data_IF_025391899528
#
_entry.id   IF_025391899528
#
_cell.length_a   1.000
_cell.length_b   1.000
_cell.length_c   1.000
_cell.angle_alpha   90.00
_cell.angle_beta   90.00
_cell.angle_gamma   90.00
#
_symmetry.space_group_name_H-M   'P 1'
#
loop_
_entity.id
_entity.type
_entity.pdbx_description
1 polymer ?
#
# COMPACT_ATOMS: atom_id res chain seq x y z
N UNK A 1 -29.70 -24.60 25.28
CA UNK A 1 -28.99 -25.56 24.41
C UNK A 1 -28.52 -24.80 23.61
N UNK A 2 -27.28 -23.81 22.87
CA UNK A 2 -27.17 -22.40 22.17
C UNK A 2 -26.61 -23.31 20.96
N UNK A 3 -26.43 -22.32 19.72
CA UNK A 3 -25.61 -21.99 18.90
C UNK A 3 -25.66 -20.64 18.30
N UNK A 4 -24.82 -19.67 18.87
CA UNK A 4 -24.87 -18.29 18.02
C UNK A 4 -24.04 -18.55 17.47
N UNK A 5 -24.40 -18.46 15.72
CA UNK A 5 -23.57 -18.36 14.25
C UNK A 5 -23.39 -16.65 13.95
N UNK A 6 -22.76 -16.26 14.77
CA UNK A 6 -22.22 -15.16 14.20
C UNK A 6 -21.47 -15.41 12.93
N UNK A 7 -21.85 -14.45 11.90
CA UNK A 7 -21.34 -14.84 10.59
C UNK A 7 -20.30 -14.08 11.15
N UNK A 8 -18.90 -14.95 11.31
CA UNK A 8 -17.45 -13.91 10.51
C UNK A 8 -17.59 -13.23 9.14
N UNK A 9 -17.39 -12.18 9.74
CA UNK A 9 -16.67 -11.31 8.49
C UNK A 9 -15.31 -12.00 8.27
N UNK A 10 -15.15 -12.75 6.80
CA UNK A 10 -13.91 -12.69 6.47
C UNK A 10 -13.59 -11.69 6.19
N UNK A 11 -12.51 -11.20 6.82
CA UNK A 11 -11.21 -10.16 6.58
C UNK A 11 -11.11 -10.81 5.15
N UNK A 12 -11.80 -10.00 4.01
CA UNK A 12 -10.91 -10.31 2.99
C UNK A 12 -9.24 -10.14 2.91
N UNK A 13 -9.14 -11.62 2.78
CA UNK A 13 -7.39 -11.83 3.18
C UNK A 13 -7.07 -11.02 2.06
N UNK A 14 -6.53 -10.10 2.08
CA UNK A 14 -5.73 -9.22 1.15
C UNK A 14 -4.68 -10.23 0.80
N UNK A 15 -4.68 -10.34 -0.69
CA UNK A 15 -3.83 -11.26 -1.01
C UNK A 15 -2.24 -11.01 -0.85
N UNK A 16 -1.55 -11.85 0.75
CA UNK A 16 -0.92 -11.01 1.03
C UNK A 16 0.86 -11.63 0.03
N UNK A 17 1.77 -10.52 -1.05
CA UNK A 17 1.89 -10.23 -1.63
C UNK A 17 2.64 -9.16 -1.85
N UNK A 18 3.66 -9.39 -2.59
CA UNK A 18 4.17 -7.63 -3.54
C UNK A 18 4.27 -7.74 -4.94
N UNK A 19 4.24 -6.75 -5.51
CA UNK A 19 3.58 -5.85 -6.67
C UNK A 19 4.38 -5.22 -7.48
N UNK A 20 5.36 -4.75 -8.27
CA UNK A 20 5.69 -4.37 -8.92
C UNK A 20 5.07 -2.64 -9.34
N UNK A 21 5.38 -1.79 -9.15
CA UNK A 21 4.79 -0.43 -9.30
C UNK A 21 6.00 -0.15 -10.19
N UNK A 22 5.50 0.85 -11.26
CA UNK A 22 6.47 1.41 -12.12
C UNK A 22 5.95 3.02 -12.74
N UNK A 23 6.62 4.18 -12.60
CA UNK A 23 6.34 5.27 -13.31
C UNK A 23 7.77 5.84 -13.33
N UNK A 24 7.43 5.93 -15.18
CA UNK A 24 9.00 6.56 -15.67
C UNK A 24 10.21 5.77 -15.89
N UNK A 25 11.25 6.80 -14.88
CA UNK A 25 12.84 5.53 -14.58
C UNK A 25 12.65 4.60 -12.88
N UNK A 26 11.17 5.35 -12.41
CA UNK A 26 10.94 4.65 -11.19
C UNK A 26 10.58 3.16 -11.39
N UNK A 27 10.85 2.38 -9.80
CA UNK A 27 10.16 1.50 -10.01
C UNK A 27 9.76 1.45 -8.18
N UNK A 28 8.90 0.57 -7.98
CA UNK A 28 8.52 0.53 -6.35
C UNK A 28 8.28 -0.87 -6.38
N UNK A 29 8.24 -1.28 -4.65
CA UNK A 29 7.55 -2.72 -4.71
C UNK A 29 6.14 -2.23 -4.04
N UNK A 30 4.95 -2.65 -3.99
CA UNK A 30 3.80 -2.23 -2.53
C UNK A 30 4.14 -3.70 -2.31
N UNK A 31 3.83 -4.11 -1.12
CA UNK A 31 3.51 -4.72 0.28
C UNK A 31 3.01 -5.15 0.93
N UNK A 32 1.90 -6.48 0.64
CA UNK A 32 1.04 -6.37 2.18
C UNK A 32 1.16 -7.74 2.54
N UNK A 33 1.33 -7.34 3.64
CA UNK A 33 1.53 -8.69 4.72
C UNK A 33 -0.13 -8.78 6.11
N UNK A 34 0.34 -10.19 6.38
CA UNK A 34 -1.19 -10.14 7.67
C UNK A 34 -0.21 -9.88 8.89
N UNK A 35 -0.10 -8.91 9.36
CA UNK A 35 0.18 -8.70 10.66
C UNK A 35 -1.32 -8.84 12.21
N UNK A 36 -0.80 -9.31 13.31
CA UNK A 36 -2.01 -9.86 14.19
C UNK A 36 -3.18 -9.59 13.68
N UNK A 37 -3.28 -10.41 12.34
CA UNK A 37 -4.90 -10.13 12.03
C UNK A 37 -5.72 -9.49 11.60
N UNK A 38 -4.90 -8.65 10.94
CA UNK A 38 -4.89 -7.30 10.21
C UNK A 38 -4.22 -6.97 8.88
N UNK A 39 -4.83 -6.92 7.62
CA UNK A 39 -3.83 -6.38 6.70
C UNK A 39 -2.81 -4.70 6.65
N UNK A 40 -1.65 -5.27 5.97
CA UNK A 40 -0.91 -3.95 6.07
C UNK A 40 -0.50 -3.74 5.29
N UNK A 41 0.21 -2.34 4.40
CA UNK A 41 0.48 -1.75 3.75
C UNK A 41 2.22 -1.56 3.85
N UNK A 42 2.83 -1.76 2.96
CA UNK A 42 4.42 -0.62 2.57
C UNK A 42 4.67 -0.67 1.28
N UNK A 43 5.52 0.37 1.28
CA UNK A 43 5.97 0.62 0.06
C UNK A 43 7.23 0.45 -0.15
N UNK A 44 7.92 -0.16 -1.04
CA UNK A 44 9.89 -0.44 -1.13
C UNK A 44 10.29 0.62 -2.87
N UNK A 45 11.07 1.23 -2.47
CA UNK A 45 11.38 1.95 -3.34
C UNK A 45 12.44 0.96 -4.06
N UNK A 46 12.85 0.05 -5.01
CA UNK A 46 13.56 -0.87 -5.51
C UNK A 46 14.30 0.07 -6.44
N UNK A 47 14.26 0.85 -7.38
CA UNK A 47 14.98 2.03 -8.35
C UNK A 47 14.53 3.17 -8.08
N UNK A 48 15.08 4.01 -7.15
CA UNK A 48 15.04 5.42 -7.51
C UNK A 48 16.38 6.38 -7.88
N UNK A 49 15.98 6.66 -9.42
CA UNK A 49 16.85 7.37 -9.95
C UNK A 49 16.27 9.18 -9.24
N UNK A 50 17.37 9.87 -9.49
CA UNK A 50 16.44 11.07 -9.17
C UNK A 50 15.66 11.96 -9.34
N UNK A 51 14.43 11.88 -8.22
CA UNK A 51 13.36 13.12 -8.38
C UNK A 51 11.96 12.19 -8.63
N UNK A 52 12.14 10.41 -8.11
CA UNK A 52 11.02 9.88 -7.81
C UNK A 52 10.29 10.02 -6.16
N UNK A 53 9.25 10.24 -6.17
CA UNK A 53 8.56 10.44 -5.51
C UNK A 53 7.87 9.29 -4.90
N UNK A 54 7.29 9.03 -3.73
CA UNK A 54 6.72 7.89 -3.37
C UNK A 54 6.02 7.82 -2.23
N UNK A 55 4.68 7.09 -1.66
CA UNK A 55 4.21 7.31 -0.41
C UNK A 55 3.19 6.16 -0.62
N UNK A 56 2.10 6.14 0.23
CA UNK A 56 0.82 5.54 0.48
C UNK A 56 -0.23 6.38 0.67
N UNK A 57 -1.27 6.07 -0.04
CA UNK A 57 -2.44 7.08 -0.26
C UNK A 57 -3.61 6.73 0.62
N UNK A 58 -4.72 6.76 1.64
CA UNK A 58 -5.57 6.26 1.95
C UNK A 58 -6.93 6.64 0.54
N UNK A 59 -7.33 5.95 -0.03
CA UNK A 59 -8.24 6.33 -1.04
C UNK A 59 -9.84 6.52 -0.33
N UNK A 60 -10.24 5.79 0.61
CA UNK A 60 -11.35 6.72 1.26
C UNK A 60 -11.86 8.45 1.33
N UNK A 61 -10.08 8.60 1.88
CA UNK A 61 -10.58 10.19 2.35
C UNK A 61 -9.44 10.98 1.11
N UNK A 62 -8.42 10.10 0.72
CA UNK A 62 -7.95 10.89 -0.16
C UNK A 62 -6.21 11.19 0.14
N UNK A 63 -6.09 11.12 1.29
CA UNK A 63 -4.93 11.87 2.37
C UNK A 63 -3.96 10.28 2.31
N UNK A 64 -3.20 11.02 2.42
CA UNK A 64 -1.43 10.37 2.34
C UNK A 64 -1.47 9.68 4.25
N UNK A 65 -1.17 8.35 3.92
CA UNK A 65 -0.56 7.79 5.13
C UNK A 65 0.99 7.56 5.31
N UNK A 66 1.58 7.67 4.24
CA UNK A 66 2.30 8.19 4.49
C UNK A 66 3.35 8.78 3.19
N UNK A 67 4.21 9.59 3.00
CA UNK A 67 5.01 9.75 2.03
C UNK A 67 3.58 11.66 1.24
N UNK A 68 4.17 11.90 0.31
CA UNK A 68 5.58 11.50 -0.70
C UNK A 68 6.51 11.68 -0.10
N UNK A 69 7.49 10.81 -0.25
CA UNK A 69 9.20 11.13 -0.27
C UNK A 69 9.38 10.61 -1.05
N UNK A 70 11.19 11.15 -1.36
CA UNK A 70 12.11 10.34 -2.54
C UNK A 70 13.18 9.67 -1.54
N UNK A 71 13.20 9.28 -0.08
CA UNK A 71 14.30 8.72 0.75
C UNK A 71 14.12 6.93 -0.30
N UNK A 72 15.51 6.76 0.11
CA UNK A 72 15.29 5.36 -1.21
C UNK A 72 14.95 4.19 0.19
N UNK A 73 14.33 4.41 1.01
CA UNK A 73 14.14 3.03 2.35
C UNK A 73 12.66 2.88 2.09
N UNK A 74 12.45 1.47 2.29
CA UNK A 74 10.89 1.11 2.75
C UNK A 74 10.25 2.02 4.08
N UNK A 75 8.94 2.14 3.33
CA UNK A 75 8.00 3.24 4.54
C UNK A 75 8.02 1.98 5.81
N UNK A 76 7.62 2.80 6.75
CA UNK A 76 6.82 1.69 7.69
C UNK A 76 5.53 0.91 7.30
N UNK A 77 5.13 -0.17 7.99
CA UNK A 77 3.75 -1.03 7.37
C UNK A 77 2.55 -0.17 8.12
N UNK A 78 1.45 0.23 7.61
CA UNK A 78 0.67 1.01 7.37
C UNK A 78 -0.62 0.24 6.98
N UNK A 79 -1.34 -0.06 8.84
CA UNK A 79 -2.33 -0.56 8.98
C UNK A 79 -3.70 -0.43 7.90
N UNK A 80 -4.32 -1.40 7.00
CA UNK A 80 -4.83 -1.37 5.99
C UNK A 80 -6.01 -2.54 6.32
N UNK A 81 -6.89 -2.11 7.56
CA UNK A 81 -7.89 -2.90 7.81
C UNK A 81 -9.20 -2.05 7.79
N UNK A 82 -10.22 -3.17 8.62
CA UNK A 82 -11.61 -2.88 8.05
C UNK A 82 -12.13 -0.99 7.70
N UNK A 83 -12.70 -1.02 6.88
CA UNK A 83 -12.76 0.55 5.94
C UNK A 83 -11.79 0.95 5.64
N UNK A 84 -10.86 0.99 5.72
CA UNK A 84 -9.51 1.36 4.85
C UNK A 84 -9.29 0.95 3.67
N UNK A 85 -8.98 1.60 3.04
CA UNK A 85 -8.22 1.14 1.24
C UNK A 85 -7.00 1.47 1.14
N UNK A 86 -5.78 1.07 0.90
CA UNK A 86 -4.77 1.90 0.90
C UNK A 86 -4.06 1.79 -0.58
N UNK A 87 -3.26 2.01 -0.96
CA UNK A 87 -2.57 2.17 -2.44
C UNK A 87 -1.29 2.71 -2.52
N UNK A 88 -0.34 2.14 -3.08
CA UNK A 88 0.87 2.44 -2.79
C UNK A 88 1.35 3.47 -4.10
N UNK A 89 1.85 4.38 -4.45
CA UNK A 89 1.65 5.37 -4.95
C UNK A 89 3.53 5.91 -5.63
N UNK A 90 3.13 5.89 -6.88
CA UNK A 90 4.44 6.03 -7.47
C UNK A 90 4.68 7.37 -8.40
N UNK A 91 5.20 8.34 -8.41
CA UNK A 91 6.09 9.56 -9.64
C UNK A 91 7.13 9.20 -10.43
N UNK A 92 7.10 9.28 -11.09
CA UNK A 92 8.30 9.20 -11.93
C UNK A 92 8.90 10.80 -12.01
N UNK A 93 9.96 11.80 -12.49
CA UNK A 93 9.80 12.38 -12.60
C UNK A 93 9.78 13.39 -13.85
N UNK A 94 8.92 13.95 -14.51
CA UNK A 94 8.18 14.36 -15.78
C UNK A 94 7.14 13.43 -15.91
N UNK A 95 6.76 12.16 -14.90
CA UNK A 95 6.11 11.52 -15.49
C UNK A 95 4.55 11.36 -14.37
N UNK A 96 3.37 10.83 -14.66
CA UNK A 96 2.00 10.61 -14.09
C UNK A 96 2.27 9.95 -13.14
N UNK A 97 1.62 10.15 -11.99
CA UNK A 97 1.04 9.40 -11.01
C UNK A 97 0.93 8.04 -11.36
N UNK A 98 1.26 6.96 -10.62
CA UNK A 98 0.87 5.24 -10.80
C UNK A 98 1.01 5.11 -9.64
N UNK A 99 -0.22 4.68 -9.40
CA UNK A 99 -0.85 3.89 -7.89
C UNK A 99 -0.72 2.22 -8.39
N UNK A 100 -0.50 0.96 -7.31
CA UNK A 100 -0.66 -0.12 -7.65
C UNK A 100 -2.06 -0.49 -7.21
N UNK A 101 -2.32 -1.73 -7.41
CA UNK A 101 -3.94 -1.71 -6.94
C UNK A 101 -4.23 -1.94 -5.52
N UNK A 102 -5.04 -0.69 -5.28
CA UNK A 102 -6.09 -0.73 -3.87
C UNK A 102 -6.17 -1.69 -3.52
N UNK A 103 -5.71 -2.33 -2.05
CA UNK A 103 -6.04 -3.32 -1.23
C UNK A 103 -7.32 -2.77 -0.67
#
# INVERSE_FOLDING_TARGET
MGVIGVGSATSAQAAEGSWYIRSGGCTALEKVELQSGHDHMAIDPTAAPNGCEFGIKNVNTGGWVYGPTTSPSQSPWEYDGPGITLEACLWGPFSAEVCGPAN
#
